data_IF_181508538243
#
_entry.id   IF_181508538243
#
_cell.length_a   1.000
_cell.length_b   1.000
_cell.length_c   1.000
_cell.angle_alpha   90.00
_cell.angle_beta   90.00
_cell.angle_gamma   90.00
#
_symmetry.space_group_name_H-M   'P 1'
#
loop_
_entity.id
_entity.type
_entity.pdbx_description
1 polymer ?
#
# COMPACT_ATOMS: atom_id res chain seq x y z
N UNK A 1 14.15 -47.92 15.51
CA UNK A 1 13.95 -46.75 14.44
C UNK A 1 15.38 -46.73 13.68
N UNK A 2 15.37 -46.50 12.69
CA UNK A 2 16.68 -47.26 11.69
C UNK A 2 17.94 -45.97 11.75
N UNK A 3 18.67 -45.91 11.68
CA UNK A 3 20.28 -44.99 11.95
C UNK A 3 20.26 -43.70 10.34
N UNK A 4 19.38 -44.65 9.34
CA UNK A 4 19.40 -43.53 8.63
C UNK A 4 18.12 -42.69 8.55
N UNK A 5 17.15 -43.20 9.13
CA UNK A 5 15.61 -42.54 9.38
C UNK A 5 15.78 -41.10 10.09
N UNK A 6 16.92 -41.41 11.30
CA UNK A 6 17.61 -40.23 12.80
C UNK A 6 18.62 -39.54 11.85
N UNK A 7 19.45 -39.90 10.69
CA UNK A 7 20.34 -38.83 9.82
C UNK A 7 19.25 -38.28 9.02
N UNK A 8 18.17 -38.30 8.33
CA UNK A 8 17.58 -37.83 7.61
C UNK A 8 16.76 -37.03 7.82
N UNK A 9 16.21 -36.77 9.57
CA UNK A 9 15.27 -35.96 10.33
C UNK A 9 16.88 -34.82 10.82
N UNK A 10 17.75 -35.29 11.23
CA UNK A 10 18.81 -34.25 11.79
C UNK A 10 19.15 -33.50 10.69
N UNK A 11 19.44 -34.01 9.24
CA UNK A 11 19.72 -32.70 8.33
C UNK A 11 18.49 -32.09 7.72
N UNK A 12 16.82 -32.73 7.97
CA UNK A 12 16.00 -31.24 7.90
C UNK A 12 15.73 -30.44 8.67
N UNK A 13 16.18 -30.73 9.98
CA UNK A 13 15.77 -30.01 11.54
C UNK A 13 17.43 -28.94 11.13
N UNK A 14 18.46 -29.37 10.60
CA UNK A 14 19.49 -28.22 10.82
C UNK A 14 19.48 -27.48 8.91
N UNK A 15 18.82 -28.25 8.43
CA UNK A 15 18.30 -27.38 6.95
C UNK A 15 17.64 -26.18 7.55
N UNK A 16 16.53 -26.79 8.28
CA UNK A 16 15.55 -25.72 8.84
C UNK A 16 15.65 -24.67 9.61
N UNK A 17 16.30 -25.06 10.66
CA UNK A 17 17.28 -23.96 11.53
C UNK A 17 18.54 -23.28 10.80
N UNK A 18 19.47 -23.92 9.58
CA UNK A 18 19.62 -22.67 8.84
C UNK A 18 19.40 -21.47 8.15
N UNK A 19 18.15 -22.19 7.59
CA UNK A 19 17.22 -21.11 6.73
C UNK A 19 16.58 -20.33 7.55
N UNK A 20 16.46 -20.56 8.91
CA UNK A 20 15.61 -19.47 9.40
C UNK A 20 16.84 -18.48 9.85
N UNK A 21 18.27 -18.71 10.46
CA UNK A 21 19.01 -17.52 10.44
C UNK A 21 19.05 -16.78 9.23
N UNK A 22 19.05 -17.29 8.18
CA UNK A 22 19.40 -16.35 7.43
C UNK A 22 17.90 -15.61 6.95
N UNK A 23 17.03 -16.12 7.16
CA UNK A 23 15.74 -15.59 6.71
C UNK A 23 15.33 -14.28 7.71
N UNK A 24 15.65 -14.26 9.06
CA UNK A 24 15.21 -13.61 10.03
C UNK A 24 15.93 -12.08 9.74
N UNK A 25 17.26 -11.46 9.58
CA UNK A 25 17.34 -10.22 9.46
C UNK A 25 16.80 -9.57 7.88
N UNK A 26 16.68 -10.58 7.10
CA UNK A 26 15.36 -9.79 6.18
C UNK A 26 14.35 -9.58 6.24
N UNK A 27 13.62 -10.83 7.08
CA UNK A 27 11.98 -10.34 7.23
C UNK A 27 12.36 -8.74 8.40
N UNK A 28 12.94 -8.71 9.27
CA UNK A 28 13.47 -7.82 10.04
C UNK A 28 13.67 -6.09 8.85
N UNK A 29 14.50 -6.34 8.16
CA UNK A 29 14.18 -5.27 7.31
C UNK A 29 13.27 -4.87 6.15
N UNK A 30 12.40 -6.30 5.71
CA UNK A 30 11.57 -5.46 5.28
C UNK A 30 10.23 -5.43 6.18
N UNK A 31 9.99 -5.83 7.50
CA UNK A 31 8.68 -5.17 7.92
C UNK A 31 9.29 -4.08 8.99
N UNK A 32 10.64 -3.40 9.00
CA UNK A 32 10.92 -1.98 9.15
C UNK A 32 10.59 -1.41 8.37
N UNK A 33 10.60 -1.90 6.86
CA UNK A 33 10.73 -0.99 5.50
C UNK A 33 9.13 -0.97 5.46
N UNK A 34 8.39 -1.66 5.29
CA UNK A 34 6.61 -1.63 5.33
C UNK A 34 6.11 -0.78 5.73
N UNK A 35 6.38 -0.86 7.88
CA UNK A 35 6.15 -0.16 8.95
C UNK A 35 6.89 1.39 8.44
N UNK A 36 7.63 2.21 7.98
CA UNK A 36 8.16 2.69 7.97
C UNK A 36 7.07 3.31 6.49
N UNK A 37 7.01 2.78 5.30
CA UNK A 37 6.17 3.23 4.70
C UNK A 37 4.77 3.28 4.81
N UNK A 38 3.89 2.44 5.25
CA UNK A 38 2.94 2.45 5.57
C UNK A 38 2.46 3.60 7.00
N UNK A 39 3.56 3.95 8.16
CA UNK A 39 3.62 5.18 8.76
C UNK A 39 3.30 6.48 7.62
N UNK A 40 4.30 6.79 7.40
CA UNK A 40 4.19 7.61 5.65
C UNK A 40 3.46 7.39 5.34
N UNK A 41 2.46 6.81 4.74
CA UNK A 41 1.58 6.80 3.95
C UNK A 41 0.09 6.99 4.87
N UNK A 42 0.01 6.83 6.18
CA UNK A 42 -1.36 7.11 6.95
C UNK A 42 -0.64 8.96 7.40
N UNK A 43 0.71 9.44 7.49
CA UNK A 43 1.05 10.50 7.62
C UNK A 43 0.03 11.30 6.82
N UNK A 44 0.11 11.01 5.28
CA UNK A 44 0.27 11.79 4.19
C UNK A 44 -1.26 11.69 4.15
N UNK A 45 -2.00 10.56 4.40
CA UNK A 45 -4.10 10.73 4.77
C UNK A 45 -4.27 11.74 5.70
N UNK A 46 -3.37 12.10 6.49
CA UNK A 46 -4.00 12.35 7.64
C UNK A 46 -4.02 14.35 7.44
N UNK A 47 -2.77 14.77 6.73
CA UNK A 47 -2.31 15.57 5.89
C UNK A 47 -3.65 16.42 4.97
N UNK A 48 -4.01 15.47 4.23
CA UNK A 48 -4.94 15.32 3.27
C UNK A 48 -6.45 15.81 3.89
N UNK A 49 -6.62 14.99 4.97
CA UNK A 49 -7.99 15.38 6.00
C UNK A 49 -7.55 16.57 6.36
N UNK A 50 -6.60 16.90 7.26
CA UNK A 50 -6.65 18.21 7.72
C UNK A 50 -6.91 19.51 6.23
N UNK A 51 -6.01 19.42 5.17
CA UNK A 51 -6.38 20.33 4.17
C UNK A 51 -7.53 19.89 3.92
N UNK A 52 -8.54 18.92 3.38
CA UNK A 52 -10.01 19.07 3.09
C UNK A 52 -10.82 19.77 4.45
N UNK A 53 -10.71 19.45 5.81
CA UNK A 53 -11.42 20.22 6.55
C UNK A 53 -11.05 21.41 6.52
N UNK A 54 -9.89 21.71 6.40
CA UNK A 54 -9.31 23.27 6.03
C UNK A 54 -9.81 24.05 4.34
N UNK A 55 -10.23 23.64 3.45
CA UNK A 55 -10.93 23.72 2.84
C UNK A 55 -12.46 24.04 2.85
N UNK A 56 -13.34 23.05 3.51
CA UNK A 56 -14.58 22.98 4.12
C UNK A 56 -15.20 24.34 4.68
N UNK A 57 -14.17 24.30 5.94
CA UNK A 57 -14.25 25.32 6.66
C UNK A 57 -14.12 26.93 5.99
N UNK A 58 -13.03 26.65 5.07
CA UNK A 58 -12.88 28.00 4.16
C UNK A 58 -14.10 28.37 3.49
N UNK A 59 -15.25 27.00 2.93
CA UNK A 59 -16.04 27.31 1.75
C UNK A 59 -17.19 27.95 2.76
N UNK A 60 -17.40 27.60 3.93
CA UNK A 60 -18.92 28.48 4.64
C UNK A 60 -18.66 29.98 4.89
N UNK A 61 -17.02 30.81 4.04
CA UNK A 61 -16.99 32.38 4.43
C UNK A 61 -17.78 32.79 3.39
N UNK A 62 -17.86 32.32 2.20
CA UNK A 62 -18.77 32.99 1.06
C UNK A 62 -19.62 31.32 0.22
N UNK A 63 -20.99 32.02 0.90
CA UNK A 63 -21.79 30.90 1.09
C UNK A 63 -22.57 30.45 -0.43
N UNK A 64 -22.86 31.14 -1.55
CA UNK A 64 -22.74 30.92 -3.17
C UNK A 64 -22.15 30.15 -3.60
N UNK A 65 -21.04 30.43 -3.33
CA UNK A 65 -19.53 29.57 -4.53
C UNK A 65 -18.54 29.03 -3.78
N UNK A 66 -18.47 28.95 -2.50
CA UNK A 66 -16.90 28.77 -1.79
C UNK A 66 -16.82 26.95 -1.50
N UNK A 67 -18.40 26.35 -1.94
CA UNK A 67 -18.55 24.88 -2.02
C UNK A 67 -17.66 24.21 -2.76
N UNK A 68 -17.63 24.88 -4.20
CA UNK A 68 -16.98 24.42 -5.37
C UNK A 68 -15.99 24.17 -5.27
N UNK A 69 -14.64 24.93 -4.33
CA UNK A 69 -13.52 24.56 -4.36
C UNK A 69 -12.95 23.50 -3.29
N UNK A 70 -13.79 22.81 -2.39
CA UNK A 70 -13.86 21.67 -2.23
C UNK A 70 -14.23 20.27 -2.69
N UNK A 71 -15.28 20.55 -3.71
CA UNK A 71 -15.89 19.87 -4.68
C UNK A 71 -14.51 19.52 -5.85
N UNK A 72 -13.93 20.86 -6.45
CA UNK A 72 -13.00 20.85 -7.49
C UNK A 72 -12.12 20.05 -6.98
N UNK A 73 -11.79 20.23 -5.91
CA UNK A 73 -10.42 19.43 -5.20
C UNK A 73 -10.42 18.37 -4.92
N UNK A 74 -11.49 17.07 -4.46
CA UNK A 74 -11.56 16.24 -4.77
C UNK A 74 -12.17 15.53 -6.15
N UNK A 75 -12.67 16.36 -7.19
CA UNK A 75 -12.67 15.85 -7.84
C UNK A 75 -11.44 15.68 -8.98
N UNK A 76 -10.32 16.88 -8.81
CA UNK A 76 -8.89 16.97 -9.61
C UNK A 76 -8.25 15.90 -9.14
N UNK A 77 -8.26 15.58 -7.47
CA UNK A 77 -7.07 14.83 -6.77
C UNK A 77 -7.85 13.19 -7.33
N UNK A 78 -9.04 12.98 -7.31
CA UNK A 78 -9.63 11.87 -7.77
C UNK A 78 -9.40 11.68 -8.81
N UNK A 79 -9.12 12.22 -10.34
CA UNK A 79 -9.06 11.89 -11.64
C UNK A 79 -7.63 11.84 -11.56
N UNK A 80 -6.96 12.44 -10.69
CA UNK A 80 -5.40 12.16 -11.13
C UNK A 80 -4.68 11.23 -10.55
N UNK A 81 -5.17 10.98 -9.28
CA UNK A 81 -5.42 9.26 -9.19
C UNK A 81 -5.45 8.75 -9.79
N UNK A 82 -6.23 8.15 -10.31
CA UNK A 82 -7.05 7.64 -11.62
C UNK A 82 -6.13 7.33 -12.21
N UNK A 83 -6.04 8.59 -13.05
CA UNK A 83 -5.13 8.56 -14.29
C UNK A 83 -3.83 8.21 -14.40
N UNK A 84 -3.24 8.45 -13.03
CA UNK A 84 -1.91 8.17 -13.13
C UNK A 84 -1.71 6.64 -12.85
N UNK A 85 -2.67 6.00 -11.92
CA UNK A 85 -2.89 4.11 -11.88
C UNK A 85 -2.95 3.50 -13.14
N UNK A 86 -4.09 4.20 -13.76
CA UNK A 86 -4.23 3.80 -15.27
C UNK A 86 -3.45 3.63 -16.21
N UNK A 87 -2.35 4.78 -16.37
CA UNK A 87 -1.62 5.01 -17.28
C UNK A 87 -0.08 4.66 -16.87
N UNK A 88 0.04 4.41 -15.26
CA UNK A 88 1.51 3.62 -15.41
C UNK A 88 1.92 2.21 -14.87
N UNK A 89 0.70 1.65 -14.18
CA UNK A 89 0.24 0.21 -13.08
C UNK A 89 -0.81 0.28 -12.76
N UNK A 90 -1.89 -0.43 -13.84
CA UNK A 90 -2.89 -0.60 -13.85
C UNK A 90 -2.88 -1.66 -12.56
N UNK A 91 -2.43 -2.73 -12.22
CA UNK A 91 -2.15 -3.72 -11.26
C UNK A 91 -2.61 -3.07 -9.42
N UNK A 92 -2.15 -1.64 -9.58
CA UNK A 92 -1.72 -0.75 -8.52
C UNK A 92 -3.53 -0.57 -8.48
N UNK A 93 -4.54 -0.72 -9.42
CA UNK A 93 -5.95 -0.49 -8.63
C UNK A 93 -6.56 -1.69 -7.44
N UNK A 94 -7.74 -0.64 -7.10
CA UNK A 94 -8.10 -1.03 -6.21
C UNK A 94 -7.35 -1.67 -4.68
N UNK A 95 -7.79 -2.44 -3.96
CA UNK A 95 -7.62 -3.13 -2.74
C UNK A 95 -5.96 -3.62 -2.90
N UNK A 96 -6.13 -4.48 -4.13
CA UNK A 96 -4.34 -5.36 -3.90
C UNK A 96 -4.31 -6.41 -3.69
N UNK A 97 -4.75 -6.79 -2.44
CA UNK A 97 -5.25 -7.84 -1.93
C UNK A 97 -5.17 -9.28 -2.50
N UNK A 98 -5.91 -9.23 -3.88
CA UNK A 98 -6.60 -10.49 -4.82
C UNK A 98 -5.16 -10.47 -5.72
N UNK A 99 -4.34 -9.34 -6.41
CA UNK A 99 -3.37 -9.34 -6.72
C UNK A 99 -1.96 -9.83 -6.39
N UNK A 100 -1.64 -9.24 -4.96
CA UNK A 100 -0.87 -10.13 -4.19
C UNK A 100 -1.00 -11.48 -4.09
N UNK A 101 -2.38 -12.09 -3.81
CA UNK A 101 -2.69 -13.31 -3.67
C UNK A 101 -2.41 -13.88 -4.82
N UNK A 102 -2.46 -13.92 -6.22
CA UNK A 102 -2.65 -14.18 -7.60
C UNK A 102 -0.95 -14.45 -7.77
N UNK A 103 -0.23 -13.49 -7.34
CA UNK A 103 1.32 -13.54 -7.25
C UNK A 103 2.09 -14.51 -6.33
N UNK A 104 1.12 -15.00 -5.34
CA UNK A 104 1.85 -16.02 -3.97
C UNK A 104 1.61 -17.10 -4.80
N UNK A 105 0.56 -17.27 -5.15
CA UNK A 105 0.19 -18.42 -6.15
C UNK A 105 0.76 -18.86 -7.43
N UNK A 106 1.84 -17.70 -7.97
CA UNK A 106 2.33 -17.76 -9.03
C UNK A 106 1.41 -17.35 -10.19
N UNK A 107 0.33 -16.79 -10.36
CA UNK A 107 -0.80 -16.55 -11.70
C UNK A 107 -0.01 -15.34 -12.04
N UNK A 108 0.75 -14.56 -11.45
CA UNK A 108 0.87 -12.79 -11.91
C UNK A 108 2.17 -12.80 -11.38
N UNK A 109 3.07 -11.82 -12.23
CA UNK A 109 3.91 -10.92 -11.65
C UNK A 109 3.96 -9.86 -11.25
N UNK A 110 4.69 -9.77 -10.21
CA UNK A 110 4.93 -7.82 -9.57
C UNK A 110 6.37 -7.18 -9.74
N UNK A 111 5.59 -6.25 -10.49
CA UNK A 111 6.19 -5.05 -10.63
C UNK A 111 6.71 -4.17 -9.63
N UNK A 112 6.97 -4.69 -8.53
CA UNK A 112 7.43 -4.03 -7.56
C UNK A 112 7.60 -2.96 -7.33
N UNK A 113 8.94 -1.81 -8.29
CA UNK A 113 9.61 -0.89 -8.47
C UNK A 113 8.84 -0.11 -9.01
N UNK A 114 7.71 -0.21 -9.43
CA UNK A 114 6.84 0.36 -10.75
C UNK A 114 5.97 0.74 -9.35
N UNK A 115 5.30 -0.30 -9.00
CA UNK A 115 4.10 -0.51 -7.78
C UNK A 115 4.14 -0.21 -6.95
N UNK A 116 5.05 -0.16 -6.06
CA UNK A 116 5.56 1.16 -4.85
C UNK A 116 5.01 2.62 -4.86
N UNK A 117 5.59 3.33 -5.63
CA UNK A 117 5.50 4.78 -5.65
C UNK A 117 4.09 4.95 -6.29
N UNK A 118 3.77 4.01 -7.20
CA UNK A 118 2.05 4.55 -7.68
C UNK A 118 1.25 4.18 -7.11
N UNK A 119 1.48 3.06 -6.12
CA UNK A 119 0.11 3.01 -5.00
C UNK A 119 0.35 3.99 -4.00
N UNK A 120 1.31 4.18 -3.24
CA UNK A 120 1.49 5.22 -2.99
C UNK A 120 1.01 6.50 -2.99
N UNK A 121 1.67 7.33 -4.14
CA UNK A 121 0.75 8.50 -4.41
C UNK A 121 -0.60 8.31 -5.23
N UNK A 122 -1.17 7.29 -5.77
CA UNK A 122 -2.02 6.67 -6.43
C UNK A 122 -3.62 6.88 -5.35
N UNK A 123 -2.70 6.01 -4.03
CA UNK A 123 -3.80 6.12 -2.65
C UNK A 123 -3.89 7.23 -2.08
N UNK A 124 -2.42 8.07 -1.41
CA UNK A 124 -2.77 9.15 -1.19
C UNK A 124 -3.66 10.46 -1.87
N UNK A 125 -3.47 10.50 -3.39
CA UNK A 125 -4.19 11.55 -3.61
C UNK A 125 -5.59 11.00 -3.88
N UNK A 126 -5.69 9.81 -4.01
CA UNK A 126 -7.40 9.01 -3.86
C UNK A 126 -8.12 9.16 -2.90
N UNK A 127 -7.52 8.80 -1.75
CA UNK A 127 -7.79 8.78 -0.28
C UNK A 127 -8.10 10.25 0.10
N UNK A 128 -6.53 10.69 0.13
CA UNK A 128 -6.80 12.31 0.79
C UNK A 128 -7.75 13.12 -0.05
N UNK A 129 -7.48 13.11 -1.38
CA UNK A 129 -8.84 14.00 -1.74
C UNK A 129 -10.01 13.64 -1.35
N UNK A 130 -10.59 12.41 -0.84
CA UNK A 130 -11.97 12.18 -0.30
C UNK A 130 -11.95 11.07 -1.04
N UNK A 131 -12.36 10.21 -1.56
CA UNK A 131 -12.24 9.37 -2.32
C UNK A 131 -12.81 8.13 -0.68
N UNK A 132 -14.37 7.39 -0.37
CA UNK A 132 -14.31 6.78 0.61
C UNK A 132 -13.65 5.50 0.17
N UNK A 133 -12.21 5.21 0.59
CA UNK A 133 -11.91 3.97 -0.03
C UNK A 133 -10.50 3.97 1.75
N UNK A 134 -10.76 2.63 1.77
CA UNK A 134 -9.72 2.17 2.93
C UNK A 134 -8.43 1.96 2.88
N UNK A 135 -6.77 2.37 3.10
CA UNK A 135 -5.69 2.29 3.52
C UNK A 135 -5.63 0.75 3.49
N UNK A 136 -6.23 -0.14 4.06
CA UNK A 136 -5.44 -1.59 3.96
C UNK A 136 -5.10 -1.86 3.47
N UNK A 137 -6.15 -1.82 2.16
CA UNK A 137 -5.47 -2.32 0.74
C UNK A 137 -4.28 -1.98 0.11
N UNK A 138 -3.67 -0.56 0.01
CA UNK A 138 -2.89 0.01 -0.30
C UNK A 138 -1.28 -0.39 0.89
N UNK A 139 -1.47 -0.30 2.26
CA UNK A 139 -0.63 -0.76 2.88
C UNK A 139 -0.18 -2.06 2.76
N UNK A 140 -0.99 -3.38 2.47
CA UNK A 140 -0.99 -4.31 2.43
C UNK A 140 0.31 -4.72 1.20
N UNK A 141 -0.55 -3.95 0.34
CA UNK A 141 0.18 -4.27 -1.33
C UNK A 141 1.48 -3.39 -1.64
N UNK A 142 2.18 -2.31 -0.50
CA UNK A 142 2.98 -1.67 -0.56
C UNK A 142 4.04 -2.58 0.30
#
# INVERSE_FOLDING_TARGET
MNAQQAKSELREYLHVRQDRRRIFPKAFLVGLASGLVAVAFRSMLALGDLLRNSLVSWSHTLPLVGWMVPVLFAAIGSAVAILLVRKTVPEASGSGIPHLEAVLRRHRDLRWRALLPVKFVGGVLAIGSGLALGREGPTVQM
#
